data_IF_375379081402
#
_entry.id   IF_375379081402
#
_cell.length_a   1.000
_cell.length_b   1.000
_cell.length_c   1.000
_cell.angle_alpha   90.00
_cell.angle_beta   90.00
_cell.angle_gamma   90.00
#
_symmetry.space_group_name_H-M   'P 1'
#
loop_
_entity.id
_entity.type
_entity.pdbx_description
1 polymer ?
2 water ?
#
# COMPACT_ATOMS: atom_id res chain seq x y z
N UNK A 5 -27.59 -4.25 -18.40
CA UNK A 5 -26.52 -5.21 -18.13
C UNK A 5 -25.46 -4.62 -17.22
N UNK A 6 -25.40 -3.29 -17.03
CA UNK A 6 -24.37 -2.79 -16.11
C UNK A 6 -24.99 -2.18 -14.86
N UNK A 7 -24.84 -2.84 -13.72
CA UNK A 7 -25.57 -2.37 -12.53
C UNK A 7 -24.70 -1.76 -11.44
N UNK A 8 -25.40 -1.07 -10.53
CA UNK A 8 -24.68 -0.40 -9.47
C UNK A 8 -24.08 -1.46 -8.53
N UNK A 9 -22.77 -1.46 -8.58
CA UNK A 9 -21.89 -2.32 -7.82
C UNK A 9 -21.38 -1.56 -6.62
N UNK A 10 -20.17 -1.01 -6.68
CA UNK A 10 -19.78 -0.28 -5.48
C UNK A 10 -20.20 1.19 -5.56
N UNK A 11 -20.65 1.68 -4.40
CA UNK A 11 -20.98 3.11 -4.32
C UNK A 11 -20.75 3.59 -2.89
N UNK A 12 -20.79 4.89 -2.61
CA UNK A 12 -20.55 5.35 -1.25
C UNK A 12 -21.22 6.68 -0.95
N UNK A 13 -21.47 6.91 0.33
CA UNK A 13 -22.28 7.97 0.88
C UNK A 13 -21.48 9.17 1.37
N UNK A 14 -20.76 8.96 2.48
CA UNK A 14 -20.00 10.03 3.08
C UNK A 14 -18.80 10.37 2.21
N UNK A 15 -18.65 11.67 2.00
CA UNK A 15 -17.56 12.21 1.20
C UNK A 15 -16.32 12.38 2.07
N UNK A 16 -15.29 13.03 1.52
CA UNK A 16 -14.03 13.21 2.23
C UNK A 16 -13.44 14.58 1.97
N UNK A 17 -12.81 15.15 3.00
CA UNK A 17 -12.13 16.43 2.84
C UNK A 17 -10.90 16.19 1.98
N UNK A 18 -10.41 17.25 1.35
CA UNK A 18 -9.26 17.20 0.47
C UNK A 18 -8.15 16.28 1.00
N UNK A 19 -8.05 15.11 0.40
CA UNK A 19 -6.97 14.18 0.71
C UNK A 19 -5.76 14.53 -0.15
N UNK A 20 -4.60 14.64 0.48
CA UNK A 20 -3.36 14.84 -0.26
C UNK A 20 -3.21 13.85 -1.40
N UNK A 21 -3.03 14.40 -2.61
CA UNK A 21 -2.98 13.60 -3.82
C UNK A 21 -1.83 12.60 -3.80
N UNK A 22 -0.79 12.92 -3.02
CA UNK A 22 0.39 12.06 -2.94
C UNK A 22 0.05 10.74 -2.26
N UNK A 23 -1.00 10.73 -1.45
CA UNK A 23 -1.46 9.51 -0.83
C UNK A 23 -2.36 8.67 -1.74
N UNK A 24 -2.84 9.27 -2.83
CA UNK A 24 -3.78 8.56 -3.69
C UNK A 24 -3.06 7.68 -4.68
N UNK A 25 -3.58 6.48 -4.87
CA UNK A 25 -3.04 5.58 -5.89
C UNK A 25 -4.08 5.23 -6.95
N UNK A 26 -5.36 5.53 -6.69
CA UNK A 26 -6.37 5.09 -7.66
C UNK A 26 -7.71 5.74 -7.39
N UNK A 27 -8.51 5.80 -8.46
CA UNK A 27 -9.87 6.27 -8.38
C UNK A 27 -10.70 5.49 -9.40
N UNK A 28 -12.01 5.53 -9.14
CA UNK A 28 -12.97 5.05 -10.12
C UNK A 28 -14.30 5.68 -9.75
N UNK A 29 -15.05 6.09 -10.78
CA UNK A 29 -16.37 6.63 -10.48
C UNK A 29 -17.30 5.45 -10.22
N UNK A 30 -18.43 5.71 -9.58
CA UNK A 30 -19.43 4.65 -9.45
C UNK A 30 -20.14 4.48 -10.79
N UNK A 31 -21.00 3.48 -10.90
CA UNK A 31 -21.67 3.20 -12.17
C UNK A 31 -22.74 4.23 -12.44
N UNK A 32 -23.04 4.47 -13.70
CA UNK A 32 -24.09 5.44 -14.03
C UNK A 32 -25.39 5.08 -13.34
N UNK A 33 -25.71 3.78 -13.30
CA UNK A 33 -26.97 3.33 -12.72
C UNK A 33 -27.02 3.56 -11.22
N UNK A 34 -25.92 3.99 -10.60
CA UNK A 34 -26.04 4.29 -9.16
C UNK A 34 -26.81 5.58 -8.95
N UNK A 35 -26.93 6.38 -10.01
CA UNK A 35 -27.50 7.71 -9.87
C UNK A 35 -26.41 8.76 -9.78
N UNK A 36 -26.45 9.58 -8.72
CA UNK A 36 -25.50 10.68 -8.60
C UNK A 36 -24.07 10.14 -8.60
N UNK A 37 -23.14 10.89 -9.18
CA UNK A 37 -21.76 10.45 -9.28
C UNK A 37 -21.00 10.62 -7.97
N UNK A 38 -20.27 9.56 -7.64
CA UNK A 38 -19.36 9.55 -6.51
C UNK A 38 -18.05 8.96 -7.00
N UNK A 39 -16.94 9.47 -6.48
CA UNK A 39 -15.65 8.91 -6.88
C UNK A 39 -15.10 8.05 -5.76
N UNK A 40 -14.74 6.82 -6.09
CA UNK A 40 -14.12 6.01 -5.06
C UNK A 40 -12.60 6.15 -5.18
N UNK A 41 -12.04 6.67 -4.10
CA UNK A 41 -10.63 6.94 -3.94
C UNK A 41 -9.94 5.83 -3.14
N UNK A 42 -8.79 5.40 -3.65
CA UNK A 42 -8.00 4.42 -2.95
C UNK A 42 -6.64 5.00 -2.54
N UNK A 43 -6.21 4.88 -1.29
CA UNK A 43 -4.93 5.45 -0.89
C UNK A 43 -3.77 4.46 -1.03
N UNK A 44 -2.57 5.00 -0.86
CA UNK A 44 -1.38 4.17 -0.86
C UNK A 44 -1.58 3.01 0.11
N UNK A 45 -2.15 3.36 1.26
CA UNK A 45 -2.35 2.37 2.32
C UNK A 45 -3.56 1.48 2.01
N UNK A 46 -4.19 1.74 0.87
CA UNK A 46 -5.29 0.96 0.33
C UNK A 46 -6.57 1.10 1.13
N UNK A 47 -6.73 2.24 1.79
CA UNK A 47 -8.02 2.58 2.38
C UNK A 47 -8.94 3.10 1.27
N UNK A 48 -10.25 3.05 1.46
CA UNK A 48 -11.17 3.46 0.41
C UNK A 48 -12.06 4.59 0.88
N UNK A 49 -12.10 5.66 0.09
CA UNK A 49 -12.94 6.80 0.42
C UNK A 49 -13.81 7.21 -0.76
N UNK A 50 -14.80 7.97 -0.37
CA UNK A 50 -15.78 8.57 -1.25
C UNK A 50 -15.41 10.03 -1.45
N UNK A 51 -15.49 10.49 -2.70
CA UNK A 51 -15.25 11.91 -2.93
C UNK A 51 -16.29 12.43 -3.92
N UNK A 52 -16.60 13.70 -3.72
CA UNK A 52 -17.59 14.42 -4.50
C UNK A 52 -16.93 15.04 -5.72
N UNK A 53 -17.27 14.59 -6.92
CA UNK A 53 -16.56 15.04 -8.11
C UNK A 53 -16.81 16.51 -8.43
N UNK A 54 -17.77 17.16 -7.79
CA UNK A 54 -18.03 18.59 -7.99
C UNK A 54 -16.94 19.44 -7.33
N UNK A 55 -16.18 18.86 -6.40
CA UNK A 55 -15.11 19.58 -5.72
C UNK A 55 -13.87 19.63 -6.60
N UNK A 56 -13.21 20.79 -6.64
CA UNK A 56 -12.08 20.90 -7.58
C UNK A 56 -10.91 20.03 -7.18
N UNK A 57 -10.74 19.73 -5.89
CA UNK A 57 -9.59 18.90 -5.51
C UNK A 57 -9.77 17.47 -6.00
N UNK A 58 -11.02 17.06 -6.17
CA UNK A 58 -11.32 15.73 -6.69
C UNK A 58 -11.00 15.69 -8.19
N UNK A 59 -11.45 16.73 -8.90
CA UNK A 59 -11.14 16.77 -10.34
C UNK A 59 -9.63 16.76 -10.54
N UNK A 60 -8.97 17.56 -9.72
CA UNK A 60 -7.51 17.70 -9.77
C UNK A 60 -6.87 16.35 -9.46
N UNK A 61 -7.37 15.77 -8.36
CA UNK A 61 -6.91 14.43 -7.98
C UNK A 61 -7.06 13.47 -9.16
N UNK A 62 -8.25 13.42 -9.77
CA UNK A 62 -8.42 12.53 -10.91
C UNK A 62 -7.47 12.84 -12.05
N UNK A 63 -7.27 14.13 -12.37
CA UNK A 63 -6.38 14.37 -13.53
C UNK A 63 -4.96 13.93 -13.20
N UNK A 64 -4.50 14.19 -11.97
CA UNK A 64 -3.15 13.74 -11.61
C UNK A 64 -2.99 12.24 -11.76
N UNK A 65 -3.92 11.48 -11.20
CA UNK A 65 -3.86 10.03 -11.23
C UNK A 65 -3.81 9.55 -12.67
N UNK A 66 -4.59 10.19 -13.54
CA UNK A 66 -4.67 9.93 -14.97
C UNK A 66 -3.29 10.06 -15.61
N UNK A 67 -2.52 11.02 -15.11
CA UNK A 67 -1.13 11.19 -15.53
C UNK A 67 -0.20 10.28 -14.74
N UNK A 68 -0.77 9.54 -13.78
CA UNK A 68 0.00 8.58 -12.99
C UNK A 68 -0.55 7.16 -13.18
N UNK B 5 8.22 -15.13 16.13
CA UNK B 5 7.71 -14.55 14.90
C UNK B 5 8.11 -13.08 14.77
N UNK B 6 8.04 -12.61 13.53
CA UNK B 6 8.32 -11.24 13.15
C UNK B 6 9.57 -10.72 13.85
N UNK B 7 10.69 -11.34 13.49
CA UNK B 7 11.99 -10.90 13.99
C UNK B 7 12.49 -9.65 13.29
N UNK B 8 13.54 -9.09 13.87
CA UNK B 8 14.19 -7.91 13.36
C UNK B 8 14.73 -8.19 11.96
N UNK B 9 14.24 -7.43 10.98
CA UNK B 9 14.86 -7.72 9.68
C UNK B 9 15.49 -6.41 9.22
N UNK B 10 14.60 -5.53 8.75
CA UNK B 10 15.06 -4.26 8.25
C UNK B 10 15.12 -3.27 9.42
N UNK B 11 16.33 -2.73 9.56
CA UNK B 11 16.64 -1.86 10.67
C UNK B 11 17.57 -0.74 10.22
N UNK B 12 18.03 0.03 11.20
CA UNK B 12 18.81 1.23 10.92
C UNK B 12 20.08 1.18 11.76
N UNK B 13 21.17 1.75 11.29
CA UNK B 13 22.40 1.87 12.08
C UNK B 13 22.50 3.34 12.48
N UNK B 14 23.00 4.12 11.53
CA UNK B 14 22.97 5.57 11.73
C UNK B 14 21.67 6.13 11.18
N UNK B 15 21.28 7.31 11.63
CA UNK B 15 20.03 7.92 11.20
C UNK B 15 20.29 9.12 10.28
N UNK B 16 19.31 9.41 9.43
CA UNK B 16 19.40 10.57 8.55
C UNK B 16 19.34 11.86 9.36
N UNK B 17 19.03 12.94 8.66
CA UNK B 17 18.77 14.28 9.15
C UNK B 17 17.44 14.77 8.60
N UNK B 18 17.13 16.05 8.77
CA UNK B 18 15.80 16.50 8.37
C UNK B 18 15.52 16.28 6.88
N UNK B 19 14.32 15.81 6.64
CA UNK B 19 13.71 15.60 5.33
C UNK B 19 12.37 16.34 5.31
N UNK B 20 12.24 17.29 4.40
CA UNK B 20 11.07 18.17 4.36
C UNK B 20 9.75 17.39 4.38
N UNK B 21 8.86 17.78 5.30
CA UNK B 21 7.59 17.09 5.49
C UNK B 21 6.85 16.94 4.17
N UNK B 22 7.02 17.91 3.26
CA UNK B 22 6.34 17.85 1.98
C UNK B 22 6.65 16.56 1.23
N UNK B 23 7.82 15.96 1.44
CA UNK B 23 8.22 14.81 0.62
C UNK B 23 7.80 13.47 1.21
N UNK B 24 7.32 13.46 2.44
CA UNK B 24 7.00 12.19 3.10
C UNK B 24 5.57 11.77 2.83
N UNK B 25 5.37 10.52 2.45
CA UNK B 25 4.04 9.95 2.25
C UNK B 25 3.77 8.88 3.28
N UNK B 26 4.78 8.56 4.10
CA UNK B 26 4.57 7.43 5.00
C UNK B 26 5.72 7.19 5.95
N UNK B 27 5.41 6.49 7.04
CA UNK B 27 6.46 5.99 7.92
C UNK B 27 6.04 4.61 8.44
N UNK B 28 7.03 3.94 8.99
CA UNK B 28 6.85 2.72 9.73
C UNK B 28 8.03 2.64 10.69
N UNK B 29 7.95 1.83 11.74
CA UNK B 29 9.09 1.70 12.65
C UNK B 29 9.73 0.34 12.41
N UNK B 30 10.98 0.13 12.81
CA UNK B 30 11.48 -1.24 12.72
C UNK B 30 10.76 -2.09 13.76
N UNK B 31 11.04 -3.37 13.76
CA UNK B 31 10.48 -4.37 14.62
C UNK B 31 10.97 -4.15 16.06
N UNK B 32 10.09 -4.36 17.02
CA UNK B 32 10.42 -4.24 18.44
C UNK B 32 11.60 -5.13 18.80
N UNK B 33 11.74 -6.31 18.20
CA UNK B 33 12.89 -7.14 18.56
C UNK B 33 14.22 -6.59 18.03
N UNK B 34 14.19 -5.48 17.30
CA UNK B 34 15.41 -4.89 16.76
C UNK B 34 16.19 -4.20 17.87
N UNK B 35 15.45 -3.78 18.89
CA UNK B 35 16.01 -3.10 20.04
C UNK B 35 15.58 -1.65 19.97
N UNK B 36 16.56 -0.76 19.78
CA UNK B 36 16.15 0.65 19.65
C UNK B 36 15.15 0.78 18.52
N UNK B 37 14.32 1.80 18.70
CA UNK B 37 13.31 2.20 17.74
C UNK B 37 14.00 3.01 16.66
N UNK B 38 13.72 2.65 15.42
CA UNK B 38 14.12 3.38 14.22
C UNK B 38 12.87 3.62 13.37
N UNK B 39 12.71 4.84 12.89
CA UNK B 39 11.60 5.24 12.03
C UNK B 39 12.03 5.17 10.57
N UNK B 40 11.31 4.34 9.83
CA UNK B 40 11.53 4.23 8.39
C UNK B 40 10.60 5.19 7.64
N UNK B 41 11.09 6.35 7.24
CA UNK B 41 10.41 7.37 6.46
C UNK B 41 10.41 7.05 4.96
N UNK B 42 9.30 7.23 4.27
CA UNK B 42 9.23 6.94 2.85
C UNK B 42 8.80 8.17 2.07
N UNK B 43 9.64 8.58 1.13
CA UNK B 43 9.36 9.73 0.28
C UNK B 43 8.27 9.42 -0.74
N UNK B 44 7.80 10.45 -1.44
CA UNK B 44 6.86 10.25 -2.53
C UNK B 44 7.51 9.40 -3.62
N UNK B 45 8.82 9.58 -3.75
CA UNK B 45 9.58 8.79 -4.71
C UNK B 45 9.77 7.36 -4.21
N UNK B 46 9.35 7.11 -2.98
CA UNK B 46 9.48 5.80 -2.36
C UNK B 46 10.90 5.51 -1.92
N UNK B 47 11.68 6.58 -1.75
CA UNK B 47 12.97 6.42 -1.08
C UNK B 47 12.76 6.17 0.42
N UNK B 48 13.50 5.22 0.97
CA UNK B 48 13.44 4.91 2.39
C UNK B 48 14.61 5.54 3.14
N UNK B 49 14.31 6.21 4.23
CA UNK B 49 15.23 6.91 5.12
C UNK B 49 15.00 6.49 6.57
N UNK B 50 16.08 6.32 7.31
CA UNK B 50 16.11 6.04 8.73
C UNK B 50 16.12 7.31 9.57
N UNK B 51 15.21 7.43 10.52
CA UNK B 51 15.16 8.62 11.36
C UNK B 51 15.01 8.23 12.83
N UNK B 52 15.60 9.06 13.67
CA UNK B 52 15.65 8.86 15.11
C UNK B 52 14.38 9.43 15.74
N UNK B 53 13.56 8.58 16.34
CA UNK B 53 12.26 9.02 16.87
C UNK B 53 12.49 9.99 18.02
N UNK B 54 13.68 9.93 18.60
CA UNK B 54 14.03 10.87 19.66
C UNK B 54 14.15 12.30 19.14
N UNK B 55 14.12 12.51 17.84
CA UNK B 55 14.25 13.85 17.28
C UNK B 55 12.90 14.56 17.15
N UNK B 56 12.85 15.82 17.56
CA UNK B 56 11.63 16.60 17.43
C UNK B 56 11.07 16.54 16.01
N UNK B 57 11.91 16.79 15.00
CA UNK B 57 11.45 16.81 13.61
C UNK B 57 10.85 15.44 13.23
N UNK B 58 11.38 14.35 13.75
CA UNK B 58 10.80 13.03 13.45
C UNK B 58 9.45 12.89 14.15
N UNK B 59 9.39 13.25 15.43
CA UNK B 59 8.12 13.27 16.16
C UNK B 59 7.10 14.12 15.39
N UNK B 60 7.56 15.31 15.04
CA UNK B 60 6.82 16.28 14.23
C UNK B 60 6.27 15.65 12.96
N UNK B 61 7.12 14.99 12.19
CA UNK B 61 6.78 14.35 10.92
C UNK B 61 5.82 13.18 11.11
N UNK B 62 6.04 12.34 12.13
CA UNK B 62 5.05 11.29 12.37
C UNK B 62 3.66 11.88 12.61
N UNK B 63 3.58 12.84 13.52
CA UNK B 63 2.34 13.56 13.84
C UNK B 63 1.59 13.98 12.58
N UNK B 64 2.24 14.79 11.75
CA UNK B 64 1.64 15.21 10.50
C UNK B 64 1.23 14.02 9.64
N UNK B 65 2.11 13.04 9.50
CA UNK B 65 1.82 11.88 8.66
C UNK B 65 0.63 11.10 9.19
N UNK B 66 0.53 10.96 10.51
CA UNK B 66 -0.64 10.35 11.11
C UNK B 66 -1.89 11.22 10.93
N UNK B 67 -1.73 12.52 11.23
CA UNK B 67 -2.77 13.53 11.14
C UNK B 67 -3.06 13.90 9.68
N UNK B 68 -3.37 12.88 8.88
CA UNK B 68 -3.68 13.07 7.48
C UNK B 68 -4.52 11.89 6.96
N UNK C 5 26.15 7.12 1.21
CA UNK C 5 26.71 8.15 2.08
C UNK C 5 27.84 7.58 2.93
N UNK C 6 28.17 8.30 4.00
CA UNK C 6 29.34 7.90 4.78
C UNK C 6 29.12 6.61 5.55
N UNK C 7 28.02 6.45 6.29
CA UNK C 7 27.90 5.25 7.13
C UNK C 7 26.66 4.43 6.83
N UNK C 8 26.59 3.22 7.39
CA UNK C 8 25.47 2.32 7.22
C UNK C 8 24.19 2.87 7.84
N UNK C 9 23.16 3.04 7.01
CA UNK C 9 21.86 3.51 7.49
C UNK C 9 20.87 2.34 7.50
N UNK C 10 19.89 2.38 6.61
CA UNK C 10 18.98 1.23 6.49
C UNK C 10 19.76 0.06 5.90
N UNK C 11 19.49 -1.10 6.49
CA UNK C 11 20.04 -2.38 6.09
C UNK C 11 19.07 -3.47 6.54
N UNK C 12 19.36 -4.71 6.19
CA UNK C 12 18.47 -5.82 6.58
C UNK C 12 19.32 -7.09 6.57
N UNK C 13 18.77 -8.22 6.99
CA UNK C 13 19.55 -9.43 7.20
C UNK C 13 18.84 -10.73 6.94
N UNK C 14 17.51 -10.72 6.88
CA UNK C 14 16.80 -11.99 6.70
C UNK C 14 16.34 -12.15 5.25
N UNK C 15 17.06 -12.93 4.47
CA UNK C 15 16.84 -13.03 3.03
C UNK C 15 15.66 -13.92 2.65
N UNK C 16 14.61 -13.36 2.08
CA UNK C 16 13.44 -14.07 1.61
C UNK C 16 13.75 -15.14 0.55
N UNK C 17 12.67 -15.76 0.10
CA UNK C 17 12.55 -16.61 -1.06
C UNK C 17 11.96 -15.75 -2.19
N UNK C 18 12.09 -16.19 -3.43
CA UNK C 18 11.58 -15.45 -4.58
C UNK C 18 10.17 -14.94 -4.33
N UNK C 19 10.06 -13.64 -4.44
CA UNK C 19 8.81 -12.91 -4.36
C UNK C 19 8.44 -12.52 -5.79
N UNK C 20 7.21 -12.80 -6.20
CA UNK C 20 6.71 -12.39 -7.52
C UNK C 20 6.95 -10.92 -7.77
N UNK C 21 7.47 -10.55 -8.94
CA UNK C 21 7.86 -9.16 -9.16
C UNK C 21 6.67 -8.23 -9.29
N UNK C 22 5.52 -8.82 -9.61
CA UNK C 22 4.33 -7.98 -9.79
C UNK C 22 4.08 -7.22 -8.49
N UNK C 23 4.25 -8.00 -7.42
CA UNK C 23 4.05 -7.49 -6.08
C UNK C 23 5.02 -6.38 -5.71
N UNK C 24 6.09 -6.14 -6.48
CA UNK C 24 7.13 -5.21 -6.01
C UNK C 24 6.96 -3.80 -6.55
N UNK C 25 7.32 -2.80 -5.77
CA UNK C 25 7.16 -1.41 -6.16
C UNK C 25 8.44 -0.60 -6.01
N UNK C 26 9.44 -1.18 -5.36
CA UNK C 26 10.67 -0.45 -5.12
C UNK C 26 11.70 -1.38 -4.51
N UNK C 27 12.94 -0.97 -4.72
CA UNK C 27 14.09 -1.58 -4.11
C UNK C 27 15.11 -0.47 -3.81
N UNK C 28 15.97 -0.78 -2.86
CA UNK C 28 17.18 0.03 -2.64
C UNK C 28 18.16 -0.87 -1.88
N UNK C 29 19.43 -0.76 -2.27
CA UNK C 29 20.49 -1.51 -1.62
C UNK C 29 20.90 -0.74 -0.36
N UNK C 30 21.49 -1.44 0.60
CA UNK C 30 22.09 -0.73 1.74
C UNK C 30 23.36 -0.01 1.28
N UNK C 31 24.00 0.75 2.12
CA UNK C 31 25.23 1.49 1.87
C UNK C 31 26.42 0.54 1.88
N UNK C 32 27.45 0.95 1.12
CA UNK C 32 28.64 0.10 1.04
C UNK C 32 29.25 -0.15 2.41
N UNK C 33 29.13 0.88 3.27
CA UNK C 33 29.79 0.80 4.57
C UNK C 33 29.05 -0.18 5.48
N UNK C 34 27.93 -0.71 5.02
CA UNK C 34 27.26 -1.80 5.75
C UNK C 34 27.99 -3.13 5.62
N UNK C 35 28.89 -3.20 4.66
CA UNK C 35 29.59 -4.44 4.33
C UNK C 35 28.85 -5.16 3.22
N UNK C 36 28.39 -6.37 3.50
CA UNK C 36 27.58 -7.16 2.59
C UNK C 36 26.41 -6.38 2.00
N UNK C 37 26.20 -6.62 0.70
CA UNK C 37 25.11 -5.94 0.04
C UNK C 37 23.81 -6.65 0.39
N UNK C 38 22.83 -5.80 0.67
CA UNK C 38 21.49 -6.29 0.93
C UNK C 38 20.55 -5.32 0.23
N UNK C 39 19.52 -5.93 -0.34
CA UNK C 39 18.46 -5.24 -1.03
C UNK C 39 17.21 -5.21 -0.14
N UNK C 40 16.71 -4.01 0.09
CA UNK C 40 15.45 -3.82 0.77
C UNK C 40 14.39 -3.80 -0.34
N UNK C 41 13.48 -4.75 -0.35
CA UNK C 41 12.37 -4.74 -1.31
C UNK C 41 11.07 -4.32 -0.65
N UNK C 42 10.26 -3.61 -1.44
CA UNK C 42 8.97 -3.24 -0.88
C UNK C 42 7.80 -3.70 -1.75
N UNK C 43 6.86 -4.43 -1.15
CA UNK C 43 5.67 -4.88 -1.87
C UNK C 43 4.63 -3.77 -2.00
N UNK C 44 3.55 -4.05 -2.71
CA UNK C 44 2.49 -3.08 -2.97
C UNK C 44 1.75 -2.69 -1.69
N UNK C 45 1.65 -3.66 -0.80
CA UNK C 45 1.04 -3.51 0.52
C UNK C 45 2.05 -2.90 1.50
N UNK C 46 3.22 -2.53 1.00
CA UNK C 46 4.23 -1.79 1.74
C UNK C 46 4.95 -2.59 2.81
N UNK C 47 5.03 -3.91 2.65
CA UNK C 47 5.87 -4.69 3.54
C UNK C 47 7.29 -4.73 2.98
N UNK C 48 8.24 -4.71 3.90
CA UNK C 48 9.65 -4.71 3.56
C UNK C 48 10.26 -6.08 3.76
N UNK C 49 10.99 -6.51 2.72
CA UNK C 49 11.80 -7.70 2.84
C UNK C 49 13.25 -7.35 2.46
N UNK C 50 14.10 -8.30 2.73
CA UNK C 50 15.53 -8.32 2.51
C UNK C 50 15.88 -9.33 1.43
N UNK C 51 16.65 -8.92 0.42
CA UNK C 51 16.92 -9.83 -0.69
C UNK C 51 18.41 -10.00 -0.91
N UNK C 52 18.86 -11.22 -1.11
CA UNK C 52 20.23 -11.52 -1.46
C UNK C 52 20.49 -11.21 -2.93
N UNK C 53 21.34 -10.23 -3.19
CA UNK C 53 21.48 -9.75 -4.57
C UNK C 53 22.17 -10.77 -5.47
N UNK C 54 22.84 -11.75 -4.90
CA UNK C 54 23.44 -12.84 -5.66
C UNK C 54 22.40 -13.68 -6.40
N UNK C 55 21.14 -13.61 -5.96
CA UNK C 55 20.09 -14.41 -6.57
C UNK C 55 19.59 -13.80 -7.86
N UNK C 56 19.45 -14.61 -8.90
CA UNK C 56 19.07 -14.04 -10.20
C UNK C 56 17.75 -13.29 -10.13
N UNK C 57 16.79 -13.86 -9.42
CA UNK C 57 15.48 -13.22 -9.34
C UNK C 57 15.59 -11.82 -8.77
N UNK C 58 16.57 -11.62 -7.89
CA UNK C 58 16.72 -10.28 -7.33
C UNK C 58 17.28 -9.32 -8.38
N UNK C 59 18.32 -9.81 -9.06
CA UNK C 59 18.89 -8.98 -10.14
C UNK C 59 17.82 -8.62 -11.15
N UNK C 60 17.01 -9.62 -11.49
CA UNK C 60 15.91 -9.45 -12.43
C UNK C 60 14.89 -8.44 -11.94
N UNK C 61 14.54 -8.55 -10.66
CA UNK C 61 13.54 -7.61 -10.11
C UNK C 61 14.06 -6.19 -10.12
N UNK C 62 15.32 -5.95 -9.73
CA UNK C 62 15.89 -4.59 -9.75
C UNK C 62 15.98 -4.06 -11.17
N UNK C 63 16.39 -4.92 -12.11
CA UNK C 63 16.43 -4.46 -13.51
C UNK C 63 15.05 -4.02 -14.01
N UNK C 64 14.04 -4.83 -13.68
CA UNK C 64 12.65 -4.58 -13.99
C UNK C 64 12.15 -3.30 -13.34
N UNK C 65 12.32 -3.23 -12.03
CA UNK C 65 11.98 -2.03 -11.27
C UNK C 65 12.66 -0.83 -11.87
N UNK C 66 13.96 -0.98 -12.19
CA UNK C 66 14.62 0.15 -12.84
C UNK C 66 13.93 0.52 -14.15
N UNK C 67 13.43 -0.49 -14.86
CA UNK C 67 12.73 -0.24 -16.13
C UNK C 67 11.38 0.42 -15.87
N UNK C 68 11.40 1.63 -15.31
CA UNK C 68 10.20 2.31 -14.87
C UNK C 68 10.47 3.71 -14.33
N UNK D 5 -16.18 -0.43 14.18
CA UNK D 5 -14.96 0.33 14.37
C UNK D 5 -15.10 1.73 13.79
N UNK D 6 -16.07 1.90 12.89
CA UNK D 6 -16.24 3.17 12.20
C UNK D 6 -17.64 3.29 11.58
N UNK D 7 -17.89 4.42 10.93
CA UNK D 7 -19.09 4.60 10.13
C UNK D 7 -18.94 3.81 8.83
N UNK D 8 -20.07 3.53 8.20
CA UNK D 8 -20.12 2.84 6.92
C UNK D 8 -20.01 3.82 5.77
N UNK D 9 -18.93 3.77 4.99
CA UNK D 9 -18.88 4.67 3.83
C UNK D 9 -19.11 3.90 2.54
N UNK D 10 -18.14 3.11 2.11
CA UNK D 10 -18.34 2.43 0.83
C UNK D 10 -19.08 1.11 1.06
N UNK D 11 -20.05 0.89 0.17
CA UNK D 11 -20.81 -0.34 0.32
C UNK D 11 -21.18 -0.82 -1.07
N UNK D 12 -21.77 -2.01 -1.14
CA UNK D 12 -22.05 -2.75 -2.36
C UNK D 12 -23.54 -2.93 -2.59
N UNK D 13 -23.99 -2.86 -3.83
CA UNK D 13 -25.43 -3.06 -4.05
C UNK D 13 -25.61 -4.30 -4.90
N UNK D 14 -25.20 -4.21 -6.17
CA UNK D 14 -25.28 -5.38 -7.05
C UNK D 14 -23.93 -6.09 -7.02
N UNK D 15 -23.89 -7.43 -6.95
CA UNK D 15 -22.60 -8.09 -6.78
C UNK D 15 -22.05 -8.59 -8.13
N UNK D 16 -20.73 -8.59 -8.22
CA UNK D 16 -20.02 -9.04 -9.42
C UNK D 16 -19.94 -10.55 -9.51
N UNK D 17 -20.15 -11.09 -10.71
CA UNK D 17 -20.03 -12.54 -10.89
C UNK D 17 -18.54 -12.90 -10.84
N UNK D 18 -18.28 -14.19 -10.77
CA UNK D 18 -16.95 -14.75 -10.59
C UNK D 18 -15.93 -14.02 -11.47
N UNK D 19 -14.77 -13.81 -10.88
CA UNK D 19 -13.64 -13.22 -11.59
C UNK D 19 -12.52 -14.25 -11.53
N UNK D 20 -11.85 -14.52 -12.64
CA UNK D 20 -10.72 -15.47 -12.63
C UNK D 20 -9.76 -15.10 -11.51
N UNK D 21 -9.44 -16.08 -10.64
CA UNK D 21 -8.72 -15.77 -9.41
C UNK D 21 -7.34 -15.20 -9.74
N UNK D 22 -6.86 -15.56 -10.93
CA UNK D 22 -5.53 -15.06 -11.33
C UNK D 22 -5.57 -13.56 -11.54
N UNK D 23 -6.77 -12.98 -11.67
CA UNK D 23 -6.81 -11.52 -11.90
C UNK D 23 -6.78 -10.73 -10.59
N UNK D 24 -6.99 -11.40 -9.46
CA UNK D 24 -7.16 -10.79 -8.16
C UNK D 24 -5.86 -10.64 -7.38
N UNK D 25 -5.67 -9.46 -6.81
CA UNK D 25 -4.41 -9.18 -6.13
C UNK D 25 -4.68 -8.73 -4.69
N UNK D 26 -5.93 -8.43 -4.38
CA UNK D 26 -6.26 -7.97 -3.03
C UNK D 26 -7.77 -7.98 -2.80
N UNK D 27 -8.14 -8.00 -1.52
CA UNK D 27 -9.51 -7.91 -1.03
C UNK D 27 -9.50 -7.24 0.34
N UNK D 28 -10.66 -6.72 0.71
CA UNK D 28 -10.96 -6.18 2.03
C UNK D 28 -12.49 -6.26 2.19
N UNK D 29 -13.03 -6.19 3.39
CA UNK D 29 -14.48 -6.29 3.52
C UNK D 29 -15.03 -4.93 3.86
N UNK D 30 -16.32 -4.67 3.67
CA UNK D 30 -16.75 -3.36 4.16
C UNK D 30 -16.70 -3.36 5.69
N UNK D 31 -17.19 -2.29 6.30
CA UNK D 31 -17.17 -2.13 7.75
C UNK D 31 -18.33 -2.91 8.38
N UNK D 32 -18.14 -3.38 9.62
CA UNK D 32 -19.19 -4.11 10.33
C UNK D 32 -20.46 -3.27 10.43
N UNK D 33 -20.30 -1.97 10.64
CA UNK D 33 -21.35 -0.96 10.70
C UNK D 33 -22.30 -1.03 9.51
N UNK D 34 -21.77 -1.51 8.38
CA UNK D 34 -22.61 -1.49 7.19
C UNK D 34 -23.76 -2.46 7.26
N UNK D 35 -23.62 -3.50 8.07
CA UNK D 35 -24.61 -4.59 8.09
C UNK D 35 -24.08 -5.77 7.30
N UNK D 36 -24.75 -6.16 6.23
CA UNK D 36 -24.29 -7.19 5.32
C UNK D 36 -22.82 -7.00 4.95
N UNK D 37 -22.10 -8.11 4.96
CA UNK D 37 -20.72 -8.17 4.55
C UNK D 37 -20.60 -8.10 3.03
N UNK D 38 -19.73 -7.23 2.54
CA UNK D 38 -19.39 -7.14 1.13
C UNK D 38 -17.87 -7.22 1.01
N UNK D 39 -17.39 -7.98 0.04
CA UNK D 39 -15.98 -8.11 -0.25
C UNK D 39 -15.65 -7.19 -1.43
N UNK D 40 -14.63 -6.35 -1.28
CA UNK D 40 -14.11 -5.50 -2.34
C UNK D 40 -12.85 -6.16 -2.90
N UNK D 41 -12.96 -6.69 -4.10
CA UNK D 41 -11.87 -7.31 -4.81
C UNK D 41 -11.13 -6.31 -5.69
N UNK D 42 -9.82 -6.42 -5.68
CA UNK D 42 -9.00 -5.60 -6.56
C UNK D 42 -8.32 -6.49 -7.60
N UNK D 43 -8.43 -6.11 -8.88
CA UNK D 43 -7.75 -6.91 -9.91
C UNK D 43 -6.35 -6.36 -10.17
N UNK D 44 -5.65 -7.07 -11.07
CA UNK D 44 -4.31 -6.60 -11.43
C UNK D 44 -4.38 -5.19 -12.00
N UNK D 45 -5.45 -4.90 -12.73
CA UNK D 45 -5.65 -3.57 -13.30
C UNK D 45 -6.12 -2.58 -12.23
N UNK D 46 -6.33 -3.07 -11.02
CA UNK D 46 -6.65 -2.24 -9.87
C UNK D 46 -8.10 -1.76 -9.91
N UNK D 47 -8.88 -2.43 -10.75
CA UNK D 47 -10.31 -2.15 -10.73
C UNK D 47 -10.84 -2.77 -9.44
N UNK D 48 -11.75 -2.05 -8.80
CA UNK D 48 -12.37 -2.54 -7.58
C UNK D 48 -13.73 -3.14 -7.91
N UNK D 49 -14.04 -4.34 -7.41
CA UNK D 49 -15.34 -4.98 -7.57
C UNK D 49 -15.88 -5.46 -6.23
N UNK D 50 -17.18 -5.39 -6.10
CA UNK D 50 -18.00 -5.83 -5.01
C UNK D 50 -18.39 -7.30 -5.09
N UNK D 51 -18.00 -8.17 -4.17
CA UNK D 51 -18.44 -9.56 -4.31
C UNK D 51 -19.06 -10.06 -3.00
N UNK D 52 -19.93 -11.05 -3.17
CA UNK D 52 -20.73 -11.60 -2.08
C UNK D 52 -19.98 -12.71 -1.36
N UNK D 53 -19.62 -12.51 -0.11
CA UNK D 53 -18.81 -13.52 0.60
C UNK D 53 -19.54 -14.84 0.79
N UNK D 54 -20.87 -14.86 0.66
CA UNK D 54 -21.64 -16.10 0.70
C UNK D 54 -21.34 -17.02 -0.48
N UNK D 55 -20.73 -16.45 -1.51
CA UNK D 55 -20.38 -17.28 -2.65
C UNK D 55 -19.07 -18.01 -2.47
N UNK D 56 -19.13 -19.31 -2.73
CA UNK D 56 -17.95 -20.15 -2.62
C UNK D 56 -16.75 -19.57 -3.38
N UNK D 57 -16.94 -19.07 -4.60
CA UNK D 57 -15.84 -18.52 -5.38
C UNK D 57 -15.18 -17.33 -4.68
N UNK D 58 -15.97 -16.51 -3.98
CA UNK D 58 -15.34 -15.42 -3.23
C UNK D 58 -14.58 -15.96 -2.03
N UNK D 59 -15.12 -16.96 -1.32
CA UNK D 59 -14.38 -17.59 -0.23
C UNK D 59 -13.08 -18.18 -0.78
N UNK D 60 -13.20 -18.88 -1.91
CA UNK D 60 -11.98 -19.46 -2.50
C UNK D 60 -10.96 -18.37 -2.83
N UNK D 61 -11.44 -17.28 -3.43
CA UNK D 61 -10.58 -16.16 -3.79
C UNK D 61 -9.94 -15.55 -2.54
N UNK D 62 -10.71 -15.36 -1.47
CA UNK D 62 -10.01 -14.82 -0.30
C UNK D 62 -8.93 -15.75 0.24
N UNK D 63 -9.22 -17.04 0.29
CA UNK D 63 -8.21 -17.98 0.81
C UNK D 63 -6.95 -17.97 -0.05
N UNK D 64 -7.15 -17.96 -1.37
CA UNK D 64 -6.04 -17.91 -2.31
C UNK D 64 -5.14 -16.71 -1.98
N UNK D 65 -5.77 -15.54 -1.92
CA UNK D 65 -5.05 -14.31 -1.60
C UNK D 65 -4.37 -14.41 -0.24
N UNK D 66 -5.12 -14.86 0.76
CA UNK D 66 -4.50 -14.94 2.09
C UNK D 66 -3.33 -15.93 2.09
N UNK D 67 -3.44 -17.01 1.31
CA UNK D 67 -2.33 -17.96 1.25
C UNK D 67 -1.10 -17.32 0.61
N UNK D 68 -1.33 -16.54 -0.44
CA UNK D 68 -0.23 -15.79 -1.05
C UNK D 68 0.48 -14.98 0.02
N UNK D 69 -0.27 -14.10 0.69
CA UNK D 69 0.39 -13.23 1.66
C UNK D 69 1.09 -14.04 2.75
N UNK D 70 0.50 -15.17 3.10
CA UNK D 70 1.05 -15.99 4.17
C UNK D 70 2.41 -16.55 3.80
N UNK D 71 2.51 -17.08 2.58
CA UNK D 71 3.73 -17.66 2.03
C UNK D 71 4.91 -16.69 2.13
N UNK D 72 4.65 -15.41 1.91
CA UNK D 72 5.63 -14.34 1.99
C UNK D 72 6.19 -14.13 3.38
N UNK D 73 5.45 -14.55 4.41
CA UNK D 73 5.94 -14.36 5.78
C UNK D 73 7.17 -15.24 6.05
N UNK D 74 7.34 -16.23 5.19
CA UNK D 74 8.49 -17.12 5.15
C UNK D 74 9.18 -17.05 3.78
#
# INVERSE_FOLDING_TARGET
QHHGVTKCNITCSKMTSKIPVALLIHYQQNQASCGKRAIILETRQHRLFCADPKEQWVKDAMQHLDRQAAALTRDG
QHHGVTKCNITCSKMTSKIPVALLIHYQQNQASCGKRAIILETRQHRLFCADPKEQWVKDAMQHLDRQAAALTRDG
QHHGVTKCNITCSKMTSKIPVALLIHYQQNQASCGKRAIILETRQHRLFCADPKEQWVKDAMQHLDRQAAALTRDG
QHHGVTKCNITCSKMTSKIPVALLIHYQQNQASCGKRAIILETRQHRLFCADPKEQWVKDAMQHLDRQAAALTRDG
#
